data_IF_388624125500
#
_entry.id   IF_388624125500
#
_cell.length_a   1.000
_cell.length_b   1.000
_cell.length_c   1.000
_cell.angle_alpha   90.00
_cell.angle_beta   90.00
_cell.angle_gamma   90.00
#
_symmetry.space_group_name_H-M   'P 1'
#
loop_
_entity.id
_entity.type
_entity.pdbx_description
1 polymer ?
#
# COMPACT_ATOMS: atom_id res chain seq x y z
N UNK A 1 5.36 -9.42 -15.91
CA UNK A 1 4.05 -9.03 -16.45
C UNK A 1 2.74 -9.76 -15.50
N UNK A 2 2.70 -11.06 -15.34
CA UNK A 2 1.76 -11.69 -14.82
C UNK A 2 1.17 -10.67 -13.79
N UNK A 3 1.73 -10.64 -12.45
CA UNK A 3 1.41 -9.79 -11.01
C UNK A 3 0.55 -8.85 -11.07
N UNK A 4 0.85 -7.76 -12.23
CA UNK A 4 0.21 -6.67 -12.41
C UNK A 4 -0.84 -6.56 -13.11
N UNK A 5 -0.83 -7.30 -14.11
CA UNK A 5 -2.25 -7.81 -14.83
C UNK A 5 -3.02 -8.76 -13.99
N UNK A 6 -2.62 -9.44 -13.03
CA UNK A 6 -3.62 -9.98 -12.41
C UNK A 6 -4.35 -9.47 -11.25
N UNK A 7 -3.20 -8.41 -10.59
CA UNK A 7 -3.93 -6.97 -9.97
C UNK A 7 -4.75 -5.88 -10.64
N UNK A 8 -4.46 -5.49 -11.91
CA UNK A 8 -5.48 -5.12 -12.23
C UNK A 8 -6.68 -5.67 -12.79
N UNK A 9 -6.78 -6.54 -13.08
CA UNK A 9 -7.98 -7.98 -13.26
C UNK A 9 -8.95 -7.58 -12.72
N UNK A 10 -8.33 -8.59 -11.22
CA UNK A 10 -8.68 -8.48 -10.19
C UNK A 10 -9.66 -7.40 -9.34
N UNK A 11 -8.90 -6.19 -9.48
CA UNK A 11 -9.23 -4.68 -9.23
C UNK A 11 -10.32 -4.36 -9.61
N UNK A 12 -10.41 -4.13 -10.99
CA UNK A 12 -11.37 -4.15 -11.96
C UNK A 12 -12.71 -5.16 -11.79
N UNK A 13 -12.50 -6.17 -11.10
CA UNK A 13 -13.62 -7.34 -10.96
C UNK A 13 -14.52 -7.07 -9.87
N UNK A 14 -13.97 -6.14 -8.90
CA UNK A 14 -14.33 -5.65 -7.65
C UNK A 14 -15.26 -4.61 -8.20
N UNK A 15 -15.03 -3.62 -8.87
CA UNK A 15 -15.96 -2.92 -9.46
C UNK A 15 -17.42 -3.63 -10.00
N UNK A 16 -17.06 -4.42 -10.57
CA UNK A 16 -18.06 -4.90 -11.35
C UNK A 16 -18.92 -5.91 -10.39
N UNK A 17 -18.25 -6.43 -9.72
CA UNK A 17 -18.85 -7.36 -9.32
C UNK A 17 -20.20 -6.61 -8.12
N UNK A 18 -21.37 -7.35 -7.88
CA UNK A 18 -22.91 -6.43 -7.14
C UNK A 18 -22.38 -6.00 -5.80
N UNK A 19 -22.60 -4.59 -5.43
CA UNK A 19 -22.37 -4.70 -3.78
C UNK A 19 -20.88 -4.79 -3.15
N UNK A 20 -19.90 -4.83 -4.14
CA UNK A 20 -18.71 -4.84 -3.47
C UNK A 20 -18.20 -3.52 -3.18
N UNK A 21 -18.47 -2.69 -3.60
CA UNK A 21 -17.68 -1.26 -3.72
C UNK A 21 -19.23 -0.43 -3.20
N UNK A 22 -20.60 -0.84 -2.52
CA UNK A 22 -21.94 -0.49 -2.27
C UNK A 22 -21.57 -0.07 -0.79
N UNK A 23 -21.78 1.17 -0.26
CA UNK A 23 -22.70 0.94 1.74
C UNK A 23 -24.13 1.14 1.79
N UNK A 24 -24.23 -0.26 2.34
CA UNK A 24 -25.67 -0.97 2.25
C UNK A 24 -26.80 0.47 2.11
N UNK A 25 -26.64 1.44 3.24
CA UNK A 25 -27.66 2.61 3.15
C UNK A 25 -27.27 3.51 1.63
N UNK A 26 -26.76 2.95 0.76
CA UNK A 26 -26.88 4.22 -0.05
C UNK A 26 -26.30 3.55 -1.65
N UNK A 27 -27.80 2.57 -1.50
CA UNK A 27 -28.09 1.64 -2.87
C UNK A 27 -28.40 2.82 -4.08
N UNK A 28 -28.55 2.58 -5.05
CA UNK A 28 -28.75 3.96 -5.94
C UNK A 28 -29.73 4.28 -6.43
N UNK A 29 -30.69 4.17 -5.95
CA UNK A 29 -32.29 4.51 -5.47
C UNK A 29 -32.43 5.09 -4.28
N UNK A 30 -31.44 4.33 -3.28
CA UNK A 30 -31.72 5.15 -1.71
C UNK A 30 -30.80 6.67 -1.53
N UNK A 31 -29.47 6.61 -2.77
CA UNK A 31 -28.70 7.77 -2.40
C UNK A 31 -29.33 9.05 -3.59
N UNK A 32 -30.78 7.83 -4.24
CA UNK A 32 -31.11 9.76 -5.54
C UNK A 32 -32.10 10.00 -4.60
N UNK A 33 -32.40 9.06 -3.54
CA UNK A 33 -33.80 9.27 -2.76
C UNK A 33 -33.38 10.17 -1.51
N UNK A 34 -32.50 10.21 -1.10
CA UNK A 34 -32.43 11.21 -0.15
C UNK A 34 -31.47 12.43 -0.32
N UNK A 35 -31.62 13.61 0.43
CA UNK A 35 -31.09 14.93 0.38
C UNK A 35 -30.01 15.01 1.31
N UNK A 36 -29.11 14.09 1.33
CA UNK A 36 -28.33 13.81 2.78
C UNK A 36 -27.10 14.16 1.85
N UNK A 37 -26.43 14.87 2.34
CA UNK A 37 -24.81 15.43 0.92
C UNK A 37 -23.74 14.35 2.04
N UNK A 38 -24.01 14.24 2.78
CA UNK A 38 -23.17 13.49 4.16
C UNK A 38 -23.09 12.39 3.38
N UNK A 39 -23.99 11.19 2.89
CA UNK A 39 -23.80 10.28 2.35
C UNK A 39 -23.62 10.08 1.20
N UNK A 40 -23.98 11.28 -0.31
CA UNK A 40 -23.18 11.04 -1.20
C UNK A 40 -21.64 11.29 -1.15
N UNK A 41 -21.22 11.92 -0.24
CA UNK A 41 -19.98 12.05 -0.35
C UNK A 41 -19.42 10.70 0.41
N UNK A 42 -19.71 9.90 0.77
CA UNK A 42 -18.90 9.00 2.08
C UNK A 42 -18.58 7.93 -0.01
N UNK A 43 -19.93 7.85 -0.50
CA UNK A 43 -19.68 6.79 -1.90
C UNK A 43 -18.48 7.52 -2.52
N UNK A 44 -18.61 8.57 -2.92
CA UNK A 44 -17.22 9.73 -4.08
C UNK A 44 -16.30 9.65 -3.48
N UNK A 45 -16.17 9.10 -2.15
CA UNK A 45 -14.60 8.87 -1.59
C UNK A 45 -13.89 7.82 -1.43
N UNK A 46 -15.20 6.34 -1.37
CA UNK A 46 -14.81 5.21 -1.62
C UNK A 46 -14.55 5.23 -3.09
N UNK A 47 -15.22 5.76 -3.99
CA UNK A 47 -15.02 5.38 -5.62
C UNK A 47 -13.84 6.30 -6.07
N UNK A 48 -13.54 7.70 -5.45
CA UNK A 48 -12.26 8.18 -5.58
C UNK A 48 -10.72 7.15 -4.65
N UNK A 49 -10.66 6.83 -3.78
CA UNK A 49 -10.11 6.02 -3.13
C UNK A 49 -9.87 4.44 -3.86
N UNK A 50 -11.04 4.10 -4.52
CA UNK A 50 -10.46 2.76 -5.18
C UNK A 50 -9.95 2.97 -6.67
N UNK A 51 -10.03 4.72 -7.43
CA UNK A 51 -9.96 5.40 -8.60
C UNK A 51 -7.89 5.44 -8.50
N UNK A 52 -8.10 6.20 -7.36
CA UNK A 52 -6.41 6.74 -7.04
C UNK A 52 -5.54 5.19 -6.91
N UNK A 53 -6.11 4.26 -6.44
CA UNK A 53 -5.50 2.62 -6.44
C UNK A 53 -5.48 2.28 -7.90
N UNK A 54 -6.69 2.23 -8.58
CA UNK A 54 -6.37 1.65 -10.53
C UNK A 54 -5.49 2.61 -11.13
N UNK A 55 -5.82 3.75 -11.00
CA UNK A 55 -5.01 4.65 -11.39
C UNK A 55 -3.03 4.39 -11.15
N UNK A 56 -3.01 4.23 -9.98
CA UNK A 56 -1.76 3.88 -8.85
C UNK A 56 -1.30 2.22 -9.76
N UNK A 57 -2.14 1.58 -10.30
CA UNK A 57 -1.84 0.58 -10.82
C UNK A 57 -1.36 0.10 -12.66
N UNK A 58 -1.99 2.07 -13.17
CA UNK A 58 -1.52 1.81 -14.41
C UNK A 58 0.42 3.00 -14.43
N UNK A 59 0.03 4.16 -13.59
CA UNK A 59 1.16 4.68 -13.63
C UNK A 59 2.24 3.98 -12.37
N UNK A 60 3.53 3.45 -13.55
CA UNK A 60 3.97 2.42 -12.57
C UNK A 60 5.09 3.43 -11.80
N UNK A 61 5.38 3.88 -10.41
CA UNK A 61 6.43 5.01 -9.99
C UNK A 61 6.26 4.41 -8.21
N UNK A 62 7.31 4.35 -7.08
CA UNK A 62 7.38 4.80 -6.18
C UNK A 62 6.25 4.96 -5.06
N UNK A 63 5.77 6.24 -5.59
CA UNK A 63 4.48 6.62 -4.93
C UNK A 63 3.44 5.98 -5.03
N UNK A 64 3.22 5.53 -6.97
CA UNK A 64 1.72 4.59 -7.11
C UNK A 64 2.06 3.65 -6.17
N UNK A 65 3.40 2.99 -6.39
CA UNK A 65 3.62 1.93 -5.13
C UNK A 65 2.62 1.83 -3.66
N UNK A 66 3.35 3.28 -3.06
CA UNK A 66 3.00 3.98 -1.84
C UNK A 66 1.63 3.74 -1.46
N UNK A 67 0.94 4.48 -2.98
CA UNK A 67 -0.48 4.60 -2.88
C UNK A 67 -1.59 3.67 -2.91
N UNK A 68 -1.32 2.86 -3.94
CA UNK A 68 -1.14 1.06 -4.02
C UNK A 68 -1.55 0.20 -2.39
N UNK A 69 -0.52 0.50 -1.90
CA UNK A 69 -0.31 -0.70 -0.76
C UNK A 69 -0.79 0.11 0.32
N UNK A 70 -1.09 1.43 0.69
CA UNK A 70 -1.63 2.44 1.55
C UNK A 70 -3.31 1.81 1.30
N UNK A 71 -4.35 2.35 0.39
CA UNK A 71 -5.39 2.26 0.18
C UNK A 71 -5.98 0.93 -0.11
N UNK A 72 -5.19 -0.25 -0.91
CA UNK A 72 -6.15 -1.17 -1.09
C UNK A 72 -6.73 -2.02 0.05
N UNK A 73 -5.54 -2.37 0.56
CA UNK A 73 -6.06 -2.88 1.99
C UNK A 73 -7.50 -2.14 2.61
N UNK A 74 -7.02 -0.70 2.75
CA UNK A 74 -8.29 -0.16 3.62
C UNK A 74 -10.00 -0.56 2.75
N UNK A 75 -9.81 -0.49 1.71
CA UNK A 75 -11.04 -1.04 0.59
C UNK A 75 -11.13 -1.98 0.94
N UNK A 76 -10.40 -3.34 0.52
CA UNK A 76 -10.23 -4.63 1.19
C UNK A 76 -11.10 -5.46 2.41
N UNK A 77 -10.36 -4.69 3.82
CA UNK A 77 -11.18 -4.57 5.31
C UNK A 77 -12.73 -3.76 5.03
N UNK A 78 -13.15 -2.57 4.10
CA UNK A 78 -14.43 -2.13 4.07
C UNK A 78 -15.06 -3.57 3.62
N UNK A 79 -14.56 -3.92 2.44
CA UNK A 79 -15.60 -4.92 1.47
C UNK A 79 -15.48 -6.29 2.56
N UNK A 80 -15.06 -6.46 3.39
CA UNK A 80 -14.86 -7.99 4.26
C UNK A 80 -15.80 -7.58 5.25
N UNK A 81 -16.04 -6.34 5.80
CA UNK A 81 -16.68 -5.86 6.62
C UNK A 81 -18.14 -5.43 6.20
N UNK A 82 -18.41 -5.21 5.00
CA UNK A 82 -19.84 -5.06 4.45
C UNK A 82 -20.11 -5.96 4.04
N UNK A 83 -18.95 -7.22 3.67
CA UNK A 83 -19.97 -8.86 3.42
C UNK A 83 -19.75 -9.25 4.54
N UNK A 84 -19.99 -8.66 6.13
CA UNK A 84 -20.51 -9.54 7.35
C UNK A 84 -21.63 -8.79 7.81
N UNK A 85 -21.70 -7.65 7.77
CA UNK A 85 -22.58 -6.73 8.03
C UNK A 85 -24.17 -6.26 7.33
N UNK A 86 -23.82 -5.89 6.39
CA UNK A 86 -24.65 -5.62 5.32
C UNK A 86 -25.81 -6.84 5.34
N UNK A 87 -26.92 -6.19 6.08
CA UNK A 87 -28.22 -6.51 6.20
C UNK A 87 -28.83 -7.09 4.57
N UNK A 88 -29.24 -5.91 3.82
CA UNK A 88 -29.68 -6.49 2.15
C UNK A 88 -28.14 -6.86 1.13
N UNK A 89 -27.35 -8.13 1.83
CA UNK A 89 -26.33 -8.67 1.49
C UNK A 89 -27.19 -8.87 0.11
N UNK A 90 -25.68 -8.68 -0.87
CA UNK A 90 -25.79 -9.46 -2.55
C UNK A 90 -25.76 -10.94 -2.51
N UNK A 91 -26.23 -11.86 -3.19
CA UNK A 91 -26.38 -12.66 -3.51
C UNK A 91 -24.30 -13.36 -3.19
N UNK A 92 -24.93 -14.69 -2.29
CA UNK A 92 -23.30 -15.44 -1.61
C UNK A 92 -22.43 -15.24 -1.97
N UNK A 93 -22.58 -15.57 -3.66
CA UNK A 93 -21.87 -15.92 -4.84
C UNK A 93 -20.96 -14.60 -4.77
N UNK A 94 -21.57 -13.41 -5.16
CA UNK A 94 -21.13 -12.09 -4.85
C UNK A 94 -20.21 -11.80 -4.47
N UNK A 95 -20.60 -11.41 -2.93
CA UNK A 95 -20.14 -11.51 -1.09
C UNK A 95 -18.74 -12.39 -1.47
N UNK A 96 -18.64 -13.80 -1.92
CA UNK A 96 -17.47 -14.40 -2.12
C UNK A 96 -16.48 -13.95 -2.72
N UNK A 97 -16.97 -13.67 -3.96
CA UNK A 97 -16.20 -13.33 -5.13
C UNK A 97 -15.83 -11.21 -4.73
N UNK A 98 -16.25 -11.05 -4.02
CA UNK A 98 -15.30 -9.63 -3.49
C UNK A 98 -14.72 -9.61 -2.66
N UNK A 99 -14.61 -10.43 -1.35
CA UNK A 99 -13.80 -10.63 -0.34
C UNK A 99 -12.53 -11.51 -1.43
N UNK A 100 -13.12 -12.67 -2.06
CA UNK A 100 -12.13 -13.50 -2.79
C UNK A 100 -11.20 -12.15 -3.90
N UNK A 101 -11.63 -11.30 -4.44
CA UNK A 101 -11.58 -10.43 -5.47
C UNK A 101 -10.23 -9.65 -4.46
N UNK A 102 -10.62 -8.77 -2.99
CA UNK A 102 -10.27 -7.90 -2.47
C UNK A 102 -8.98 -9.16 -1.49
N UNK A 103 -8.83 -10.01 -1.37
CA UNK A 103 -7.48 -11.20 -0.60
C UNK A 103 -6.83 -11.09 -1.86
N UNK A 104 -6.83 -11.42 -3.13
CA UNK A 104 -6.22 -11.69 -4.24
C UNK A 104 -5.24 -10.36 -4.35
N UNK A 105 -6.10 -9.43 -4.51
CA UNK A 105 -5.48 -8.49 -4.85
C UNK A 105 -4.82 -7.75 -3.52
N UNK A 106 -4.75 -7.66 -2.35
CA UNK A 106 -3.95 -6.99 -1.26
C UNK A 106 -2.40 -8.22 -1.67
N UNK A 107 -2.93 -9.19 -1.45
CA UNK A 107 -1.83 -10.63 -1.72
C UNK A 107 -0.65 -10.21 -2.47
N UNK A 108 -1.39 -9.94 -3.98
CA UNK A 108 -0.53 -9.34 -5.09
C UNK A 108 -0.03 -8.05 -4.74
N UNK A 109 -0.70 -6.74 -4.34
CA UNK A 109 0.19 -6.04 -4.51
C UNK A 109 1.60 -6.05 -3.31
N UNK A 110 0.90 -6.80 -2.10
CA UNK A 110 2.66 -6.72 -0.75
C UNK A 110 3.34 -7.40 -1.52
N UNK A 111 3.49 -8.43 -2.40
CA UNK A 111 4.40 -8.82 -3.66
C UNK A 111 5.68 -8.15 -3.51
N UNK A 112 7.06 -8.81 -3.59
CA UNK A 112 7.90 -7.80 -3.75
C UNK A 112 8.16 -7.91 -5.65
N UNK A 113 7.81 -8.57 -6.38
CA UNK A 113 7.64 -8.50 -7.71
C UNK A 113 6.67 -7.68 -8.31
N UNK A 114 5.56 -7.21 -7.37
CA UNK A 114 4.50 -6.36 -7.95
C UNK A 114 5.40 -4.89 -7.44
N UNK A 115 6.35 -4.92 -6.42
CA UNK A 115 6.93 -3.27 -6.64
C UNK A 115 7.97 -3.21 -7.05
N UNK A 116 8.75 -4.50 -7.29
CA UNK A 116 9.91 -4.06 -8.47
C UNK A 116 9.84 -3.48 -9.63
N UNK A 117 8.89 -3.65 -9.88
CA UNK A 117 7.98 -3.20 -11.52
C UNK A 117 7.93 -1.46 -11.18
N UNK A 118 7.12 -1.42 -9.95
CA UNK A 118 6.92 0.38 -10.12
C UNK A 118 8.36 1.08 -9.85
N UNK A 119 9.14 0.09 -8.99
CA UNK A 119 10.57 1.40 -8.71
C UNK A 119 11.42 1.04 -9.63
N UNK A 120 11.37 0.05 -10.77
CA UNK A 120 11.98 -0.54 -12.14
C UNK A 120 11.36 0.76 -13.11
N UNK A 121 10.30 1.10 -12.96
CA UNK A 121 9.46 2.07 -14.16
C UNK A 121 10.14 3.32 -14.23
N UNK A 122 11.28 3.84 -12.83
CA UNK A 122 11.70 4.72 -12.56
C UNK A 122 13.28 4.77 -12.86
N UNK A 123 13.90 3.59 -13.18
CA UNK A 123 15.00 3.65 -13.71
C UNK A 123 15.43 3.89 -14.75
N UNK A 124 16.68 4.50 -14.43
CA UNK A 124 17.27 5.21 -15.81
C UNK A 124 18.52 4.25 -16.56
N UNK A 125 18.25 4.08 -17.76
CA UNK A 125 19.09 3.47 -19.07
C UNK A 125 19.52 2.09 -18.43
N UNK A 126 20.61 1.97 -18.04
CA UNK A 126 20.73 0.41 -17.28
C UNK A 126 20.97 -0.30 -15.74
N UNK A 127 20.97 0.74 -14.93
CA UNK A 127 20.33 0.91 -13.61
C UNK A 127 18.96 -0.26 -13.22
N UNK A 128 19.52 -1.17 -12.52
CA UNK A 128 18.60 -2.07 -12.20
C UNK A 128 18.58 -1.64 -10.16
N UNK A 129 17.22 -1.21 -10.24
CA UNK A 129 16.80 -1.09 -8.64
C UNK A 129 15.97 -2.48 -8.27
N UNK A 130 16.53 -2.48 -6.77
CA UNK A 130 16.05 -3.45 -6.03
C UNK A 130 14.84 -3.17 -4.53
N UNK A 131 13.82 -3.12 -3.99
CA UNK A 131 13.49 -2.77 -3.36
C UNK A 131 13.86 -3.23 -2.12
N UNK A 132 14.46 -2.84 -1.03
CA UNK A 132 14.71 -3.30 0.43
C UNK A 132 13.25 -3.45 1.76
N UNK A 133 13.61 -4.34 1.89
CA UNK A 133 12.78 -4.86 2.94
C UNK A 133 12.45 -3.50 4.15
N UNK A 134 11.21 -3.23 4.52
CA UNK A 134 10.88 -2.41 5.41
C UNK A 134 11.51 -2.45 7.05
N UNK A 135 11.65 -1.99 7.80
CA UNK A 135 12.52 -2.02 8.95
C UNK A 135 11.14 -2.37 9.63
N UNK A 136 11.48 -3.27 10.63
CA UNK A 136 10.08 -4.16 11.79
C UNK A 136 9.76 -2.56 12.94
N UNK A 137 10.65 -2.33 13.16
CA UNK A 137 11.05 -1.02 13.82
C UNK A 137 9.79 0.10 13.06
N UNK A 138 10.12 0.18 11.37
CA UNK A 138 8.96 1.27 11.30
C UNK A 138 7.33 0.98 10.68
N UNK A 139 7.34 -0.70 10.08
CA UNK A 139 6.59 -1.09 9.69
C UNK A 139 5.31 -1.12 10.60
N UNK A 140 5.48 -1.39 11.66
CA UNK A 140 4.94 -2.16 13.20
C UNK A 140 3.97 -0.58 13.32
N UNK A 141 5.10 0.53 13.82
CA UNK A 141 4.12 2.34 14.24
C UNK A 141 3.55 2.35 12.85
N UNK A 142 3.64 2.33 11.66
CA UNK A 142 2.79 2.53 10.47
C UNK A 142 1.95 1.86 10.19
N UNK A 143 1.87 0.40 10.57
CA UNK A 143 0.02 -0.38 10.95
C UNK A 143 -0.50 0.28 11.50
N UNK A 144 0.08 0.64 12.93
CA UNK A 144 -0.69 0.71 13.91
C UNK A 144 -1.41 2.31 13.77
N UNK A 145 -0.59 3.44 13.27
CA UNK A 145 -0.89 4.69 12.69
C UNK A 145 -2.43 4.27 11.15
N UNK A 146 -2.04 3.26 10.66
CA UNK A 146 -2.86 3.01 9.30
C UNK A 146 -4.36 2.35 9.80
N UNK A 147 -3.99 1.29 11.05
CA UNK A 147 -5.48 0.87 11.36
C UNK A 147 -6.10 1.76 12.19
N UNK A 148 -5.57 2.65 12.71
CA UNK A 148 -6.62 4.40 13.73
C UNK A 148 -6.75 5.36 12.59
N UNK A 149 -6.47 5.00 11.38
CA UNK A 149 -6.65 5.91 10.54
C UNK A 149 -7.91 5.28 9.65
N UNK A 150 -7.82 4.12 9.40
CA UNK A 150 -8.63 3.42 8.92
C UNK A 150 -10.34 3.47 9.83
N UNK A 151 -9.79 2.70 11.13
CA UNK A 151 -10.93 2.53 11.90
C UNK A 151 -11.93 3.72 12.05
N UNK A 152 -11.11 5.33 11.99
CA UNK A 152 -11.40 6.69 12.54
C UNK A 152 -12.41 7.20 10.64
N UNK A 153 -11.70 6.91 9.91
CA UNK A 153 -12.54 6.80 8.74
C UNK A 153 -13.88 5.65 8.29
N UNK A 154 -13.60 4.66 8.86
CA UNK A 154 -14.96 3.98 9.01
C UNK A 154 -16.11 4.16 9.62
N UNK A 155 -15.84 5.25 11.44
CA UNK A 155 -16.99 5.96 11.84
C UNK A 155 -17.55 6.98 11.54
N UNK A 156 -16.55 7.39 10.57
CA UNK A 156 -17.19 8.73 9.80
C UNK A 156 -17.85 8.37 8.68
N UNK A 157 -17.63 6.95 8.11
CA UNK A 157 -18.17 6.93 6.86
C UNK A 157 -19.78 5.97 7.40
N UNK A 158 -19.63 5.35 8.33
CA UNK A 158 -21.06 4.08 8.64
C UNK A 158 -21.89 4.95 9.90
N UNK A 159 -21.42 5.76 10.36
CA UNK A 159 -22.18 6.45 11.51
C UNK A 159 -22.92 7.75 11.30
N UNK A 160 -24.07 7.67 12.15
CA UNK A 160 -24.71 9.16 11.35
C UNK A 160 -24.23 10.59 11.35
N UNK A 161 -24.54 11.17 10.77
CA UNK A 161 -23.17 12.79 11.12
C UNK A 161 -23.51 13.65 12.06
N UNK A 162 -22.73 13.87 12.99
CA UNK A 162 -22.60 14.66 14.42
C UNK A 162 -21.54 14.72 14.52
N UNK A 163 -21.03 16.18 15.24
CA UNK A 163 -19.60 16.50 15.60
C UNK A 163 -18.58 15.53 15.90
N UNK A 164 -19.06 14.66 16.55
CA UNK A 164 -17.88 13.31 16.61
C UNK A 164 -17.43 12.50 15.53
N UNK A 165 -18.43 11.96 15.02
CA UNK A 165 -17.96 11.93 13.39
C UNK A 165 -17.40 12.62 12.35
N UNK A 166 -17.57 14.07 12.53
CA UNK A 166 -16.66 14.96 11.55
C UNK A 166 -15.63 15.48 12.56
N UNK A 167 -15.31 15.01 13.58
CA UNK A 167 -14.11 14.60 14.06
C UNK A 167 -12.91 13.89 14.15
N UNK A 168 -13.88 12.75 14.07
CA UNK A 168 -13.30 11.31 13.44
C UNK A 168 -12.88 11.22 12.15
N UNK A 169 -13.46 12.02 11.27
CA UNK A 169 -13.02 12.20 10.03
C UNK A 169 -11.86 13.02 9.66
N UNK A 170 -11.74 13.93 10.40
CA UNK A 170 -10.45 14.79 10.70
C UNK A 170 -9.16 14.29 10.99
N UNK A 171 -9.48 13.69 12.15
CA UNK A 171 -8.18 12.78 12.62
C UNK A 171 -8.06 11.91 12.01
N UNK A 172 -8.74 10.84 10.96
CA UNK A 172 -8.08 10.10 9.95
C UNK A 172 -7.78 10.69 8.71
N UNK A 173 -8.25 11.77 8.41
CA UNK A 173 -7.46 12.09 7.48
C UNK A 173 -6.23 12.51 7.71
N UNK A 174 -5.74 13.77 9.04
CA UNK A 174 -4.46 13.76 9.25
C UNK A 174 -3.75 12.39 9.87
N UNK A 175 -4.33 11.55 10.06
CA UNK A 175 -3.55 10.25 10.14
C UNK A 175 -3.20 10.02 8.72
N UNK A 176 -3.83 9.99 8.38
CA UNK A 176 -3.46 9.24 7.00
C UNK A 176 -2.57 10.24 5.89
N UNK A 177 -2.57 11.33 5.97
CA UNK A 177 -1.75 12.37 5.34
C UNK A 177 -0.28 12.46 6.10
N UNK A 178 -0.15 11.48 7.36
CA UNK A 178 1.11 11.54 8.29
C UNK A 178 1.62 10.25 7.89
N UNK A 179 0.93 9.08 7.85
CA UNK A 179 1.10 7.78 7.28
C UNK A 179 1.43 7.63 5.80
N UNK A 180 0.90 8.28 4.99
CA UNK A 180 1.60 8.51 3.25
C UNK A 180 2.73 9.05 3.44
N UNK A 181 3.34 10.21 4.17
CA UNK A 181 4.71 10.47 4.28
C UNK A 181 5.67 9.57 4.50
N UNK A 182 5.03 8.96 5.83
CA UNK A 182 6.00 7.48 5.98
C UNK A 182 5.86 6.22 4.79
N UNK A 183 4.72 5.82 4.33
CA UNK A 183 4.88 5.07 3.38
C UNK A 183 5.45 4.65 2.04
N UNK A 184 5.88 6.52 1.74
CA UNK A 184 6.17 7.08 0.65
C UNK A 184 7.46 6.83 0.72
N UNK A 185 8.23 7.04 2.07
CA UNK A 185 10.00 6.97 2.02
C UNK A 185 10.08 5.41 1.99
N UNK A 186 9.02 4.78 2.68
CA UNK A 186 9.63 2.89 2.44
C UNK A 186 8.73 2.72 1.39
N UNK A 187 8.69 3.21 0.42
CA UNK A 187 8.69 2.71 -1.03
C UNK A 187 9.81 3.27 -2.11
N UNK A 188 10.12 4.51 -1.38
CA UNK A 188 11.41 5.05 -1.69
C UNK A 188 12.85 4.25 -1.38
N UNK A 189 12.95 2.88 -0.70
CA UNK A 189 14.06 2.35 -0.40
C UNK A 189 14.45 0.99 -1.00
N UNK A 190 15.39 1.51 -2.14
CA UNK A 190 15.82 0.53 -2.69
C UNK A 190 17.60 0.36 -3.05
N UNK A 191 18.07 -0.26 -3.71
CA UNK A 191 19.42 -0.38 -3.76
C UNK A 191 19.22 0.06 -5.83
N UNK A 192 20.71 0.58 -6.30
CA UNK A 192 20.86 0.78 -7.81
C UNK A 192 21.96 -0.13 -8.13
N UNK A 193 21.66 -1.16 -8.77
CA UNK A 193 22.98 -1.66 -9.46
C UNK A 193 23.09 -0.62 -11.13
N UNK A 194 24.46 -0.09 -10.81
CA UNK A 194 24.84 0.22 -12.14
C UNK A 194 26.17 -0.36 -12.56
N UNK A 195 26.88 -0.36 -13.46
CA UNK A 195 28.06 -0.42 -13.84
C UNK A 195 29.42 0.14 -13.28
N UNK A 196 28.74 1.25 -12.79
CA UNK A 196 30.44 1.73 -11.45
C UNK A 196 30.31 1.17 -10.42
N UNK A 197 28.78 0.47 -9.77
CA UNK A 197 28.72 0.08 -8.10
C UNK A 197 27.37 0.11 -8.27
N UNK A 198 27.39 -0.19 -6.61
CA UNK A 198 25.88 0.33 -6.37
C UNK A 198 25.38 1.57 -5.31
N UNK A 199 24.67 1.90 -5.53
CA UNK A 199 24.24 2.88 -5.25
C UNK A 199 22.69 2.50 -4.09
N UNK A 200 22.67 3.09 -3.11
CA UNK A 200 22.11 3.18 -1.70
C UNK A 200 21.22 4.11 -1.43
N UNK A 201 19.93 4.08 -1.91
CA UNK A 201 19.09 4.78 -2.08
C UNK A 201 18.21 5.24 -0.82
N UNK A 202 18.34 5.31 0.29
CA UNK A 202 17.32 4.58 1.62
C UNK A 202 17.38 6.10 2.19
N UNK A 203 16.07 6.64 2.31
CA UNK A 203 15.62 8.63 2.34
C UNK A 203 15.35 7.87 3.95
N UNK A 204 15.46 6.86 4.65
CA UNK A 204 14.66 6.68 6.12
C UNK A 204 16.21 6.27 6.75
N UNK A 205 17.41 6.06 6.69
CA UNK A 205 18.40 5.70 7.31
C UNK A 205 19.35 6.69 6.66
N UNK A 206 19.58 7.46 5.69
CA UNK A 206 20.52 8.22 4.91
C UNK A 206 19.99 9.48 4.93
N UNK A 207 20.83 10.51 4.98
CA UNK A 207 20.20 11.94 4.31
C UNK A 207 20.52 11.80 2.85
N UNK A 208 21.40 11.63 2.01
CA UNK A 208 21.91 11.20 0.61
C UNK A 208 22.34 10.14 0.38
N UNK A 209 21.66 9.75 -0.67
CA UNK A 209 21.99 8.73 -1.80
C UNK A 209 23.51 8.84 -1.68
N UNK A 210 24.60 7.47 -1.06
CA UNK A 210 25.68 7.01 -1.32
C UNK A 210 26.30 5.75 -2.19
N UNK A 211 27.28 6.06 -2.79
CA UNK A 211 27.49 4.89 -3.47
C UNK A 211 28.88 4.31 -3.09
N UNK A 212 28.87 2.85 -3.74
CA UNK A 212 29.81 1.92 -3.52
C UNK A 212 30.42 1.54 -4.57
N UNK A 213 31.67 2.00 -4.80
CA UNK A 213 32.28 1.45 -6.39
C UNK A 213 32.06 0.65 -6.60
N UNK A 214 32.41 0.11 -7.84
CA UNK A 214 32.66 -1.31 -7.98
C UNK A 214 34.05 -2.18 -7.53
N UNK A 215 34.91 -1.20 -7.22
CA UNK A 215 35.95 -1.66 -7.16
C UNK A 215 36.29 -1.68 -5.50
N UNK A 216 35.14 -1.20 -4.51
CA UNK A 216 35.25 -1.16 -3.05
C UNK A 216 34.09 -2.23 -2.92
N UNK A 217 33.44 -3.07 -3.90
CA UNK A 217 32.42 -4.13 -3.48
C UNK A 217 33.23 -5.05 -3.70
N UNK A 218 33.25 -6.00 -2.87
CA UNK A 218 34.08 -7.56 -3.01
C UNK A 218 32.67 -8.77 -2.86
N UNK A 219 31.85 -8.54 -2.56
CA UNK A 219 30.45 -9.59 -2.58
C UNK A 219 28.75 -8.87 -1.73
N UNK A 220 28.35 -8.56 -2.29
CA UNK A 220 26.93 -8.44 -1.92
C UNK A 220 25.81 -10.00 -1.40
N UNK A 221 25.41 -10.26 -0.04
CA UNK A 221 24.69 -11.64 0.26
C UNK A 221 24.07 -11.12 1.46
N UNK A 222 23.42 -12.15 1.65
CA UNK A 222 22.31 -12.24 3.01
C UNK A 222 23.76 -12.53 4.02
N UNK A 223 23.54 -11.83 5.10
CA UNK A 223 24.13 -11.60 6.34
C UNK A 223 24.40 -13.47 6.69
N UNK A 224 25.34 -13.87 7.05
CA UNK A 224 26.26 -15.11 7.34
C UNK A 224 25.98 -14.82 8.59
N UNK A 225 24.94 -15.98 9.61
CA UNK A 225 24.81 -16.00 10.97
C UNK A 225 25.99 -16.02 11.72
N UNK A 226 27.47 -16.38 11.13
CA UNK A 226 28.57 -15.96 11.77
C UNK A 226 29.34 -14.53 11.16
N UNK A 227 30.16 -13.80 12.24
CA UNK A 227 30.41 -11.69 12.07
C UNK A 227 31.86 -12.29 11.54
N UNK A 228 31.58 -12.69 9.93
CA UNK A 228 32.56 -12.47 9.34
C UNK A 228 33.16 -10.88 8.74
N UNK A 229 34.06 -10.32 9.80
CA UNK A 229 34.77 -9.19 9.68
C UNK A 229 33.64 -8.10 10.04
N UNK A 230 34.59 -7.22 10.94
CA UNK A 230 34.55 -5.99 11.57
C UNK A 230 34.20 -4.67 10.32
N UNK A 231 34.29 -4.92 9.16
CA UNK A 231 33.89 -4.26 8.29
C UNK A 231 32.66 -4.32 7.49
N UNK A 232 31.86 -5.57 7.91
CA UNK A 232 30.14 -5.39 7.48
C UNK A 232 29.34 -4.52 7.48
N UNK A 233 28.73 -3.69 6.70
CA UNK A 233 27.40 -3.19 6.32
C UNK A 233 26.12 -3.58 6.25
N UNK A 234 25.35 -3.21 7.50
CA UNK A 234 23.71 -3.73 7.39
C UNK A 234 23.20 -2.85 6.53
N UNK A 235 22.94 -2.95 5.37
CA UNK A 235 21.84 -1.84 4.50
C UNK A 235 20.23 -1.69 4.61
N UNK A 236 20.16 -3.12 5.15
CA UNK A 236 18.70 -3.31 5.48
C UNK A 236 17.69 -2.16 6.24
N UNK A 237 19.03 -2.28 7.26
CA UNK A 237 18.42 -1.59 8.72
C UNK A 237 17.55 -2.07 9.64
N UNK A 238 17.88 -3.35 10.09
CA UNK A 238 17.23 -4.14 10.95
C UNK A 238 16.09 -4.56 10.87
N UNK A 239 15.96 -5.07 9.27
CA UNK A 239 14.90 -5.83 8.60
C UNK A 239 14.22 -7.14 9.27
N UNK A 240 13.24 -7.58 9.02
CA UNK A 240 12.75 -8.56 9.82
C UNK A 240 13.87 -9.95 8.57
N UNK A 241 14.35 -10.55 9.16
CA UNK A 241 14.86 -12.08 8.33
C UNK A 241 16.33 -11.61 8.33
N UNK A 242 16.82 -12.47 7.21
CA UNK A 242 18.53 -12.33 7.10
C UNK A 242 18.31 -10.69 6.71
N UNK A 243 19.74 -9.97 7.28
CA UNK A 243 19.86 -8.59 6.78
C UNK A 243 21.22 -8.62 5.15
N UNK A 244 20.97 -7.99 4.88
CA UNK A 244 21.56 -7.59 3.28
C UNK A 244 22.52 -7.19 3.88
N UNK A 245 24.15 -7.42 3.55
CA UNK A 245 25.19 -6.90 3.90
C UNK A 245 25.91 -6.64 2.33
N UNK A 246 27.24 -5.54 2.54
CA UNK A 246 27.82 -5.33 1.57
C UNK A 246 29.40 -5.72 2.42
N UNK A 247 30.54 -6.35 2.02
CA UNK A 247 32.12 -6.30 1.88
C UNK A 247 32.69 -5.88 0.55
#
# INVERSE_FOLDING_TARGET
MQSVWLARVTWLALAVVPGALSLPEYSGEALRASDDVGRASAVVLLWLAWAVVAFGMIVLHPLSLAAVRWLSPMIAIHVWWMALVADDAPEVWARLAAVGCALVVVVVMLRADFGARHVQAAAYGHERRHLLRPPVAVMLPSALVWLVAWALGAVALHVEPSIATAIAALASALLAAFGWRRVSVLAQRWLVFVPAGIAVHDPLMLRDTFMVRRHDVRAVGLAEQSPSSDESFDITGTTWGQPVQIT
#
